data_IF_359217111039
#
_entry.id   IF_359217111039
#
_cell.length_a   1.000
_cell.length_b   1.000
_cell.length_c   1.000
_cell.angle_alpha   90.00
_cell.angle_beta   90.00
_cell.angle_gamma   90.00
#
_symmetry.space_group_name_H-M   'P 1'
#
loop_
_entity.id
_entity.type
_entity.pdbx_description
1 polymer ?
#
# COMPACT_ATOMS: atom_id res chain seq x y z
N UNK A 1 30.36 23.22 48.51
CA UNK A 1 31.15 22.54 47.63
C UNK A 1 30.10 21.42 46.90
N UNK A 2 29.56 20.56 48.19
CA UNK A 2 28.85 19.51 47.34
C UNK A 2 27.59 19.83 46.65
N UNK A 3 26.74 21.29 47.73
CA UNK A 3 25.61 21.38 47.03
C UNK A 3 25.50 22.06 45.40
N UNK A 4 26.59 22.71 45.16
CA UNK A 4 26.85 23.03 43.44
C UNK A 4 27.01 22.40 42.77
N UNK A 5 27.58 21.09 42.86
CA UNK A 5 27.81 19.79 42.08
C UNK A 5 26.82 19.25 41.78
N UNK A 6 25.20 19.26 42.98
CA UNK A 6 24.48 18.89 42.61
C UNK A 6 23.26 19.88 41.85
N UNK A 7 23.44 21.20 42.07
CA UNK A 7 22.82 21.94 41.25
C UNK A 7 22.94 22.12 39.08
N UNK A 8 24.71 21.37 39.64
CA UNK A 8 25.09 21.59 38.03
C UNK A 8 24.70 19.90 37.35
N UNK A 9 24.06 19.13 38.02
CA UNK A 9 24.08 17.84 37.71
C UNK A 9 22.38 17.74 37.28
N UNK A 10 22.03 18.57 38.28
CA UNK A 10 20.00 18.56 37.42
C UNK A 10 20.23 19.68 36.37
N UNK A 11 21.05 20.72 36.23
CA UNK A 11 20.56 21.86 35.48
C UNK A 11 20.90 20.57 34.09
N UNK A 12 22.13 19.69 34.31
CA UNK A 12 22.93 18.79 33.19
C UNK A 12 21.58 17.97 32.72
N UNK A 13 20.78 17.39 33.71
CA UNK A 13 19.47 16.48 33.38
C UNK A 13 17.92 17.05 32.82
N UNK A 14 18.05 18.80 33.17
CA UNK A 14 17.39 19.26 32.56
C UNK A 14 17.45 19.92 31.23
N UNK A 15 18.45 19.91 30.80
CA UNK A 15 19.32 20.89 29.36
C UNK A 15 19.00 19.32 28.86
N UNK A 16 19.31 18.05 29.15
CA UNK A 16 18.82 16.97 28.10
C UNK A 16 17.17 16.37 28.10
N UNK A 17 16.64 16.92 28.49
CA UNK A 17 14.87 17.14 27.88
C UNK A 17 14.88 17.55 26.78
N UNK A 18 15.37 17.05 25.78
CA UNK A 18 15.02 16.77 24.62
C UNK A 18 13.91 16.23 24.37
N UNK A 19 12.70 17.52 24.55
CA UNK A 19 11.55 16.99 24.17
C UNK A 19 11.19 16.18 22.77
N UNK A 20 11.14 15.02 22.88
CA UNK A 20 10.38 14.10 21.74
C UNK A 20 9.10 14.20 21.90
N UNK A 21 9.17 15.38 21.42
CA UNK A 21 7.72 15.54 20.58
C UNK A 21 8.02 14.65 19.49
N UNK A 22 7.27 13.60 19.24
CA UNK A 22 7.00 12.57 18.35
C UNK A 22 5.96 13.68 17.70
N UNK A 23 6.67 14.30 16.27
CA UNK A 23 5.96 15.03 15.54
C UNK A 23 4.62 14.37 14.42
N UNK A 24 3.86 13.96 15.04
CA UNK A 24 2.80 13.90 14.60
C UNK A 24 2.28 14.03 13.15
N UNK A 25 2.85 15.06 12.94
CA UNK A 25 2.90 15.71 11.28
C UNK A 25 4.04 15.43 10.39
N UNK A 26 5.45 14.60 11.33
CA UNK A 26 6.30 14.58 10.39
C UNK A 26 5.73 13.21 9.20
N UNK A 27 5.35 12.80 9.50
CA UNK A 27 4.05 11.84 8.62
C UNK A 27 3.69 12.18 7.48
N UNK A 28 4.20 11.33 5.97
CA UNK A 28 4.32 11.34 4.96
C UNK A 28 2.74 11.48 4.66
N UNK A 29 1.85 11.84 3.83
CA UNK A 29 0.52 11.82 4.21
C UNK A 29 0.40 10.42 3.01
N UNK A 30 -0.78 9.96 3.48
CA UNK A 30 -1.12 8.58 2.70
C UNK A 30 -2.47 8.70 1.42
N UNK A 31 -1.97 8.46 -0.30
CA UNK A 31 -2.92 8.26 -0.93
C UNK A 31 -3.49 7.01 -1.50
N UNK A 32 -4.29 6.29 -0.58
CA UNK A 32 -4.65 4.78 -1.02
C UNK A 32 -5.37 4.81 -2.66
N UNK A 33 -5.14 4.21 -3.37
CA UNK A 33 -6.15 3.90 -4.55
C UNK A 33 -6.33 3.05 -4.68
N UNK A 34 -7.66 2.36 -5.13
CA UNK A 34 -8.04 1.08 -5.11
C UNK A 34 -8.02 0.87 -6.30
N UNK A 35 -7.47 -0.38 -7.00
CA UNK A 35 -8.35 -0.73 -8.67
C UNK A 35 -9.34 -1.64 -8.74
N UNK A 36 -10.54 -1.45 -8.79
CA UNK A 36 -11.32 -2.71 -8.80
C UNK A 36 -11.49 -3.83 -10.09
N UNK A 37 -10.94 -4.77 -10.06
CA UNK A 37 -10.95 -5.89 -10.91
C UNK A 37 -12.09 -5.99 -11.87
N UNK A 38 -13.39 -5.62 -12.03
CA UNK A 38 -14.01 -5.82 -12.35
C UNK A 38 -14.29 -4.03 -13.37
N UNK A 39 -13.53 -3.61 -13.66
CA UNK A 39 -13.38 -2.44 -14.67
C UNK A 39 -12.43 -2.67 -15.69
N UNK A 40 -12.21 -3.88 -15.65
CA UNK A 40 -11.66 -4.62 -16.87
C UNK A 40 -12.38 -5.12 -17.74
N UNK A 41 -13.35 -5.55 -17.22
CA UNK A 41 -14.52 -6.23 -18.30
C UNK A 41 -15.46 -5.19 -18.94
N UNK A 42 -15.22 -3.48 -18.33
CA UNK A 42 -16.03 -2.54 -18.89
C UNK A 42 -16.29 -2.28 -20.95
N UNK A 43 -16.55 -2.17 -21.61
CA UNK A 43 -16.43 -2.12 -23.17
C UNK A 43 -16.10 -0.28 -23.10
N UNK A 44 -15.53 -0.28 -24.37
CA UNK A 44 -15.07 0.83 -24.72
C UNK A 44 -14.40 1.90 -23.86
N UNK A 45 -14.38 3.45 -23.72
CA UNK A 45 -13.77 4.42 -23.35
C UNK A 45 -14.03 4.01 -21.87
N UNK A 46 -14.72 2.65 -20.83
CA UNK A 46 -15.03 2.53 -19.60
C UNK A 46 -14.19 1.72 -19.27
N UNK A 47 -13.27 0.68 -20.18
CA UNK A 47 -12.41 0.07 -19.70
C UNK A 47 -11.03 0.17 -19.30
N UNK A 48 -11.16 -0.21 -17.88
CA UNK A 48 -9.74 0.39 -16.99
C UNK A 48 -8.86 -0.55 -16.79
N UNK A 49 -7.91 -0.95 -17.26
CA UNK A 49 -7.15 -2.51 -16.53
C UNK A 49 -5.89 -1.88 -15.61
N UNK A 50 -5.10 -2.97 -15.04
CA UNK A 50 -4.74 -2.42 -14.13
C UNK A 50 -3.29 -1.24 -14.63
N UNK A 51 -3.00 -1.39 -15.27
CA UNK A 51 -2.22 -0.89 -16.28
C UNK A 51 -1.80 0.51 -16.65
N UNK A 52 -3.62 0.66 -16.49
CA UNK A 52 -3.61 1.76 -16.70
C UNK A 52 -3.89 3.25 -15.65
N UNK A 53 -3.59 2.38 -14.18
CA UNK A 53 -3.46 3.20 -13.18
C UNK A 53 -2.36 4.01 -13.29
N UNK A 54 -2.13 5.12 -13.13
CA UNK A 54 -1.04 6.19 -12.51
C UNK A 54 -0.26 5.84 -11.26
N UNK A 55 0.80 5.49 -11.03
CA UNK A 55 1.49 5.13 -9.85
C UNK A 55 1.74 6.17 -9.53
N UNK A 56 2.17 7.70 -10.28
CA UNK A 56 2.59 9.17 -9.65
C UNK A 56 1.31 9.53 -8.80
N UNK A 57 0.08 9.22 -8.68
CA UNK A 57 -0.76 9.97 -8.06
C UNK A 57 -0.87 8.81 -6.89
N UNK A 58 -0.65 7.63 -6.45
CA UNK A 58 -0.98 7.03 -5.44
C UNK A 58 0.42 6.87 -4.44
N UNK A 59 -0.08 6.66 -3.14
CA UNK A 59 1.20 5.49 -2.11
C UNK A 59 1.01 4.37 -2.14
N UNK A 60 -0.43 4.31 -2.25
CA UNK A 60 -0.60 2.57 -1.96
C UNK A 60 -1.28 2.34 -3.06
N UNK A 61 -1.34 1.64 -3.91
CA UNK A 61 -2.28 0.80 -4.79
C UNK A 61 -2.69 -0.61 -4.11
N UNK A 62 -4.04 -0.72 -4.03
CA UNK A 62 -5.04 -2.11 -3.55
C UNK A 62 -5.70 -2.80 -4.35
N UNK A 63 -5.03 -3.97 -5.27
CA UNK A 63 -5.61 -4.68 -5.99
C UNK A 63 -7.19 -4.95 -5.20
N UNK A 64 -8.59 -4.75 -5.83
CA UNK A 64 -9.53 -5.49 -5.35
C UNK A 64 -10.76 -6.11 -6.15
N UNK A 65 -10.85 -7.45 -5.62
CA UNK A 65 -10.88 -8.13 -4.59
C UNK A 65 -10.61 -9.59 -4.38
N UNK A 66 -9.98 -10.09 -3.13
CA UNK A 66 -9.93 -11.14 -2.98
C UNK A 66 -11.50 -11.58 -2.37
N UNK A 67 -11.98 -13.04 -2.44
CA UNK A 67 -13.21 -13.86 -1.56
C UNK A 67 -12.79 -14.77 -0.19
N UNK A 68 -13.40 -14.85 0.71
CA UNK A 68 -13.42 -15.34 1.62
C UNK A 68 -14.24 -16.52 1.02
N UNK A 69 -13.55 -18.33 1.41
CA UNK A 69 -13.47 -19.47 1.16
C UNK A 69 -14.58 -19.32 2.94
N UNK A 70 -15.46 -20.75 2.13
CA UNK A 70 -16.12 -21.04 3.93
C UNK A 70 -15.57 -22.00 4.95
N UNK A 71 -14.21 -22.24 4.52
CA UNK A 71 -12.85 -22.78 5.27
C UNK A 71 -12.42 -21.30 6.21
N UNK A 72 -12.47 -20.53 6.10
CA UNK A 72 -12.17 -18.99 6.01
C UNK A 72 -11.11 -18.68 5.61
N UNK A 73 -10.53 -19.32 4.31
CA UNK A 73 -9.29 -19.31 3.61
C UNK A 73 -9.65 -18.32 2.26
N UNK A 74 -8.63 -17.73 2.39
CA UNK A 74 -8.44 -16.02 1.39
C UNK A 74 -8.65 -16.99 -0.38
N UNK A 75 -9.84 -16.71 -1.11
CA UNK A 75 -9.62 -17.57 -2.17
C UNK A 75 -9.57 -17.08 -3.71
N UNK A 76 -9.41 -17.23 -4.54
CA UNK A 76 -9.35 -16.31 -6.08
C UNK A 76 -10.72 -15.49 -5.72
N UNK A 77 -10.79 -14.58 -6.62
CA UNK A 77 -12.28 -13.98 -6.88
C UNK A 77 -12.10 -14.47 -8.56
N UNK A 78 -11.75 -13.97 -9.22
CA UNK A 78 -11.99 -14.20 -10.97
C UNK A 78 -10.77 -15.21 -11.18
N UNK A 79 -10.71 -16.37 -11.69
CA UNK A 79 -9.86 -17.15 -11.54
C UNK A 79 -9.14 -16.79 -12.97
N UNK A 80 -9.74 -16.35 -14.03
CA UNK A 80 -9.52 -16.20 -15.42
C UNK A 80 -8.50 -14.54 -15.40
N UNK A 81 -8.73 -13.64 -14.46
CA UNK A 81 -7.73 -12.42 -14.56
C UNK A 81 -7.08 -12.74 -13.25
N UNK A 82 -7.35 -12.82 -12.58
CA UNK A 82 -5.85 -12.96 -11.34
C UNK A 82 -5.23 -13.95 -11.17
N UNK A 83 -5.01 -15.51 -11.62
CA UNK A 83 -4.23 -16.74 -11.83
C UNK A 83 -3.38 -16.20 -13.13
N UNK A 84 -3.86 -15.32 -14.18
CA UNK A 84 -3.01 -15.18 -15.69
C UNK A 84 -3.56 -16.79 -16.47
N UNK A 85 -3.51 -16.68 -17.90
CA UNK A 85 -4.03 -17.59 -18.54
C UNK A 85 -2.63 -18.66 -18.20
N UNK A 86 -2.72 -20.33 -17.92
CA UNK A 86 -2.10 -20.96 -18.27
C UNK A 86 -1.30 -21.45 -19.67
N UNK A 87 -1.55 -20.88 -20.39
CA UNK A 87 -1.73 -20.67 -22.05
C UNK A 87 -0.80 -20.05 -22.35
N UNK A 88 0.69 -19.85 -21.68
CA UNK A 88 1.66 -18.85 -22.38
C UNK A 88 2.24 -18.60 -24.33
N UNK A 89 1.43 -19.53 -24.74
CA UNK A 89 1.68 -19.64 -26.23
C UNK A 89 0.21 -19.42 -27.05
N UNK A 90 -0.92 -18.89 -26.32
CA UNK A 90 -2.15 -18.25 -26.90
C UNK A 90 -1.84 -16.82 -27.39
N UNK A 91 -0.35 -16.47 -27.18
CA UNK A 91 -0.16 -15.28 -27.87
C UNK A 91 -1.19 -14.48 -29.18
N UNK A 92 -1.06 -12.86 -28.73
CA UNK A 92 -2.40 -11.98 -29.54
C UNK A 92 -4.32 -12.03 -29.12
N UNK A 93 -4.21 -11.42 -27.85
CA UNK A 93 -5.60 -10.74 -28.44
C UNK A 93 -5.48 -9.58 -26.88
N UNK A 94 -5.14 -10.62 -25.64
CA UNK A 94 -5.36 -9.63 -24.37
C UNK A 94 -4.27 -9.98 -23.35
N UNK A 95 -3.22 -9.00 -23.40
CA UNK A 95 -1.99 -9.01 -22.88
C UNK A 95 -2.32 -9.14 -21.13
N UNK A 96 -1.47 -9.13 -20.61
CA UNK A 96 -1.54 -8.70 -18.74
C UNK A 96 -1.83 -10.00 -17.64
N UNK A 97 -1.05 -10.54 -17.65
CA UNK A 97 -0.86 -11.44 -16.03
C UNK A 97 -0.01 -10.28 -15.48
N UNK A 98 -0.32 -10.00 -13.90
CA UNK A 98 -0.40 -9.41 -13.19
C UNK A 98 0.79 -9.95 -11.95
N UNK A 99 1.30 -10.68 -12.25
CA UNK A 99 2.44 -11.45 -11.88
C UNK A 99 3.74 -11.47 -12.38
N UNK A 100 4.69 -10.28 -12.21
CA UNK A 100 6.29 -10.65 -12.16
C UNK A 100 6.55 -10.88 -10.90
#
# INVERSE_FOLDING_TARGET
>A
MKFALCCLALIALIINSESASKDRFNQKYRVVCYWGSWSFYRPGDGKFEAESTNPLVCTHLVYGFTKLNPDNTIGIFDKDLDTGDTDWQSGLEWGHGLCS
#
